data_IF_623183490004
#
_entry.id   IF_623183490004
#
_cell.length_a   1.000
_cell.length_b   1.000
_cell.length_c   1.000
_cell.angle_alpha   90.00
_cell.angle_beta   90.00
_cell.angle_gamma   90.00
#
_symmetry.space_group_name_H-M   'P 1'
#
loop_
_entity.id
_entity.type
_entity.pdbx_description
1 polymer ?
#
# COMPACT_ATOMS: atom_id res chain seq x y z
N UNK A 1 10.87 21.90 8.86
CA UNK A 1 11.70 21.54 9.10
C UNK A 1 10.61 19.97 9.53
N UNK A 2 11.03 18.82 8.86
CA UNK A 2 10.37 17.69 8.52
C UNK A 2 10.31 16.80 10.42
N UNK A 3 9.42 16.56 10.65
CA UNK A 3 8.90 15.96 12.19
C UNK A 3 7.76 14.58 11.47
N UNK A 4 7.57 14.38 10.57
CA UNK A 4 6.36 13.12 10.40
C UNK A 4 6.73 12.60 8.95
N UNK A 5 7.00 10.93 8.83
CA UNK A 5 7.27 10.59 7.73
C UNK A 5 6.42 9.53 7.67
N UNK A 6 5.10 9.79 6.29
CA UNK A 6 4.32 8.85 5.63
C UNK A 6 4.75 8.21 5.13
N UNK A 7 5.06 6.93 5.24
CA UNK A 7 5.04 5.54 4.87
C UNK A 7 4.02 5.46 3.47
N UNK A 8 4.48 4.61 2.29
CA UNK A 8 3.60 3.53 1.61
C UNK A 8 3.92 2.01 2.49
N UNK A 9 3.55 0.95 2.00
CA UNK A 9 3.91 -0.38 2.34
C UNK A 9 4.24 -1.28 1.24
N UNK A 10 3.82 -1.27 0.09
CA UNK A 10 4.21 -1.92 -0.69
C UNK A 10 5.75 -1.28 -1.39
N UNK A 11 6.83 -2.17 -2.10
CA UNK A 11 8.08 -1.84 -2.56
C UNK A 11 8.49 -0.63 -1.14
N UNK A 12 7.83 -0.54 -0.64
CA UNK A 12 8.96 0.19 0.69
C UNK A 12 9.40 -0.38 1.62
N UNK A 13 8.17 -1.85 2.25
CA UNK A 13 8.29 -2.51 3.24
C UNK A 13 8.77 -4.20 2.64
N UNK A 14 7.57 -4.34 1.96
CA UNK A 14 7.37 -5.76 1.46
C UNK A 14 7.24 -5.29 -0.06
N UNK A 15 8.27 -6.38 -0.75
CA UNK A 15 8.68 -6.19 -2.17
C UNK A 15 7.29 -6.84 -2.20
N UNK A 16 6.84 -6.27 -3.52
CA UNK A 16 5.58 -6.71 -4.65
C UNK A 16 6.33 -7.30 -6.18
N UNK A 17 5.26 -8.53 -6.29
CA UNK A 17 5.81 -9.38 -7.39
C UNK A 17 5.12 -8.93 -8.88
N UNK A 18 5.48 -7.88 -9.10
CA UNK A 18 4.76 -7.21 -10.71
C UNK A 18 4.20 -8.16 -12.22
N UNK A 19 4.98 -8.88 -11.83
CA UNK A 19 4.54 -10.37 -13.24
C UNK A 19 3.89 -10.98 -12.53
N UNK A 20 3.09 -11.43 -11.75
CA UNK A 20 1.97 -12.26 -11.98
C UNK A 20 0.53 -11.57 -11.88
N UNK A 21 0.48 -10.45 -11.49
CA UNK A 21 -0.82 -9.63 -11.25
C UNK A 21 -1.26 -9.34 -12.69
N UNK A 22 0.04 -8.84 -13.53
CA UNK A 22 -0.09 -8.30 -14.93
C UNK A 22 -0.47 -8.70 -16.18
N UNK A 23 0.37 -10.17 -15.89
CA UNK A 23 0.38 -11.16 -17.28
C UNK A 23 -1.73 -11.60 -17.29
N UNK A 24 -1.86 -11.82 -16.06
CA UNK A 24 -3.22 -12.01 -16.06
C UNK A 24 -4.18 -11.25 -16.45
N UNK A 25 -4.06 -9.96 -16.33
CA UNK A 25 -5.39 -8.65 -16.36
C UNK A 25 -4.59 -8.26 -17.78
N UNK A 26 -3.07 -8.28 -18.33
CA UNK A 26 -3.17 -7.96 -19.63
C UNK A 26 -3.84 -8.50 -20.84
N UNK A 27 -4.11 -9.94 -20.54
CA UNK A 27 -4.56 -10.65 -21.90
C UNK A 27 -5.77 -9.84 -22.05
N UNK A 28 -6.70 -8.81 -21.03
CA UNK A 28 -7.87 -8.19 -20.97
C UNK A 28 -8.03 -6.26 -21.29
N UNK A 29 -6.31 -6.25 -21.54
CA UNK A 29 -6.71 -4.46 -21.81
C UNK A 29 -7.19 -4.05 -22.27
N UNK A 30 -7.81 -4.25 -24.07
CA UNK A 30 -8.25 -3.88 -24.85
C UNK A 30 -9.91 -4.46 -24.35
N UNK A 31 -10.39 -4.78 -23.33
CA UNK A 31 -11.62 -5.64 -23.00
C UNK A 31 -12.61 -4.01 -22.87
N UNK A 32 -13.75 -4.40 -22.16
CA UNK A 32 -14.72 -3.60 -21.42
C UNK A 32 -14.76 -4.13 -20.31
N UNK A 33 -14.07 -5.34 -20.38
CA UNK A 33 -14.37 -6.36 -18.45
C UNK A 33 -12.83 -5.94 -17.85
N UNK A 34 -12.26 -5.18 -18.16
CA UNK A 34 -10.54 -4.69 -17.92
C UNK A 34 -11.28 -3.95 -16.83
N UNK A 35 -11.61 -2.64 -17.80
CA UNK A 35 -12.42 -1.38 -16.75
C UNK A 35 -13.91 -2.00 -15.56
N UNK A 36 -14.30 -3.08 -15.93
CA UNK A 36 -14.93 -3.99 -14.55
C UNK A 36 -14.21 -4.25 -13.60
N UNK A 37 -12.67 -4.84 -13.87
CA UNK A 37 -12.28 -5.38 -13.38
C UNK A 37 -11.18 -4.48 -12.26
N UNK A 38 -10.50 -3.26 -12.94
CA UNK A 38 -10.03 -2.10 -12.12
C UNK A 38 -10.78 -1.19 -11.48
N UNK A 39 -12.66 -1.31 -11.63
CA UNK A 39 -13.03 -0.98 -10.68
C UNK A 39 -13.67 -1.92 -9.42
N UNK A 40 -14.13 -3.05 -10.21
CA UNK A 40 -13.68 -3.96 -9.07
C UNK A 40 -12.41 -4.20 -7.76
N UNK A 41 -11.27 -4.31 -8.06
CA UNK A 41 -10.35 -3.74 -7.83
C UNK A 41 -10.04 -2.58 -6.45
N UNK A 42 -10.55 -1.11 -7.34
CA UNK A 42 -10.67 -0.02 -6.36
C UNK A 42 -11.65 -0.41 -5.51
N UNK A 43 -12.65 -0.99 -5.56
CA UNK A 43 -13.94 -1.00 -4.78
C UNK A 43 -13.71 -1.74 -3.30
N UNK A 44 -12.54 -2.84 -3.89
CA UNK A 44 -12.29 -3.56 -2.99
C UNK A 44 -11.15 -2.91 -2.22
N UNK A 45 -10.32 -2.28 -2.18
CA UNK A 45 -9.37 -2.00 -1.80
C UNK A 45 -9.41 -0.42 -0.89
N UNK A 46 -10.99 -0.02 -1.38
CA UNK A 46 -11.72 0.73 -0.37
C UNK A 46 -12.64 0.47 0.43
N UNK A 47 -12.44 -1.58 0.36
CA UNK A 47 -13.35 -1.75 1.63
C UNK A 47 -14.89 -1.60 1.17
N UNK A 48 -15.36 -1.31 -0.17
CA UNK A 48 -16.65 -0.66 -0.62
C UNK A 48 -17.35 -1.95 -0.80
N UNK A 49 -16.55 -3.22 -0.94
CA UNK A 49 -17.45 -4.50 -1.15
C UNK A 49 -16.26 -5.62 -0.52
N UNK A 50 -17.56 -6.96 -0.27
CA UNK A 50 -16.60 -8.12 1.07
C UNK A 50 -15.62 -8.90 0.02
N UNK A 51 -15.27 -9.54 0.47
CA UNK A 51 -14.79 -10.35 -0.46
C UNK A 51 -15.23 -11.72 -1.01
N UNK A 52 -16.44 -11.98 -0.36
CA UNK A 52 -17.20 -12.88 -1.21
C UNK A 52 -17.55 -12.34 -2.50
N UNK A 53 -17.87 -10.86 -2.36
CA UNK A 53 -18.53 -10.08 -3.69
C UNK A 53 -17.33 -9.70 -4.55
N UNK A 54 -16.32 -9.73 -4.09
CA UNK A 54 -14.56 -9.46 -4.98
C UNK A 54 -14.70 -10.59 -5.53
N UNK A 55 -14.74 -12.12 -5.05
CA UNK A 55 -14.41 -13.43 -5.45
C UNK A 55 -15.55 -13.59 -6.42
N UNK A 56 -16.83 -13.62 -6.19
CA UNK A 56 -17.68 -13.76 -6.91
C UNK A 56 -17.68 -12.28 -8.45
N UNK A 57 -16.86 -11.60 -8.80
CA UNK A 57 -17.16 -10.86 -9.37
C UNK A 57 -15.50 -11.15 -10.42
N UNK A 58 -15.07 -11.81 -9.47
CA UNK A 58 -13.56 -12.39 -9.94
C UNK A 58 -14.19 -13.60 -11.24
N UNK A 59 -14.62 -14.58 -10.18
CA UNK A 59 -15.30 -15.75 -11.11
C UNK A 59 -16.28 -15.77 -12.62
N UNK A 60 -16.98 -13.66 -12.29
CA UNK A 60 -17.56 -13.88 -13.66
C UNK A 60 -16.70 -13.58 -14.74
N UNK A 61 -15.52 -13.29 -14.57
CA UNK A 61 -14.27 -12.78 -15.67
C UNK A 61 -13.71 -14.10 -15.89
N UNK A 62 -13.67 -14.55 -14.56
CA UNK A 62 -12.66 -15.96 -15.20
C UNK A 62 -13.12 -17.43 -14.40
N UNK A 63 -14.19 -17.93 -15.33
CA UNK A 63 -15.16 -19.01 -14.58
C UNK A 63 -14.62 -20.21 -14.57
N UNK A 64 -13.61 -20.13 -14.80
CA UNK A 64 -13.13 -21.96 -14.88
C UNK A 64 -11.99 -21.96 -13.75
N UNK A 65 -11.81 -20.39 -12.87
CA UNK A 65 -10.89 -20.53 -11.41
C UNK A 65 -12.10 -20.94 -10.48
N UNK A 66 -11.75 -21.19 -9.56
CA UNK A 66 -12.22 -21.38 -8.19
C UNK A 66 -12.32 -19.99 -7.51
N UNK A 67 -12.66 -20.11 -6.06
CA UNK A 67 -12.56 -18.65 -5.17
C UNK A 67 -10.93 -18.69 -4.58
N UNK A 68 -10.91 -20.26 -4.06
CA UNK A 68 -9.59 -20.26 -3.62
C UNK A 68 -8.39 -20.06 -4.78
N UNK A 69 -8.27 -20.42 -5.94
CA UNK A 69 -6.81 -19.79 -6.72
C UNK A 69 -7.28 -19.08 -7.03
N UNK A 70 -8.47 -17.82 -6.97
CA UNK A 70 -8.40 -16.23 -7.14
C UNK A 70 -7.74 -15.82 -5.94
N UNK A 71 -8.06 -16.09 -4.98
CA UNK A 71 -7.30 -15.81 -3.98
C UNK A 71 -5.74 -15.82 -3.87
N UNK A 72 -5.35 -17.43 -4.43
CA UNK A 72 -3.97 -17.74 -4.24
C UNK A 72 -3.24 -16.62 -5.23
N UNK A 73 -3.32 -16.74 -6.37
CA UNK A 73 -3.23 -15.61 -7.53
C UNK A 73 -3.38 -14.15 -7.03
N UNK A 74 -4.27 -13.94 -6.33
CA UNK A 74 -4.67 -12.44 -5.85
C UNK A 74 -3.20 -11.56 -4.81
N UNK A 75 -3.17 -12.59 -3.66
CA UNK A 75 -2.22 -12.62 -2.75
C UNK A 75 -0.86 -13.46 -3.48
N UNK A 76 -0.57 -13.49 -4.38
CA UNK A 76 0.66 -14.13 -5.22
C UNK A 76 1.50 -12.37 -5.47
N UNK A 77 1.38 -11.29 -5.44
CA UNK A 77 1.76 -9.82 -5.64
C UNK A 77 2.52 -9.94 -4.41
N UNK A 78 2.11 -10.43 -3.32
CA UNK A 78 2.89 -10.21 -2.29
C UNK A 78 4.10 -11.17 -2.18
N UNK A 79 5.37 -10.44 -1.58
CA UNK A 79 6.60 -11.16 -2.13
C UNK A 79 7.09 -11.36 -0.83
N UNK A 80 8.64 -11.02 -0.70
CA UNK A 80 9.70 -11.07 0.36
C UNK A 80 9.17 -9.48 1.00
N UNK A 81 9.41 -9.79 2.02
CA UNK A 81 9.53 -8.43 3.60
C UNK A 81 10.87 -9.00 4.43
N UNK A 82 11.92 -8.18 3.74
CA UNK A 82 12.94 -8.21 4.42
C UNK A 82 13.06 -7.36 5.94
N UNK A 83 13.27 -8.45 6.76
CA UNK A 83 13.85 -8.04 7.81
C UNK A 83 14.50 -7.04 8.33
N UNK A 84 15.32 -7.04 7.59
CA UNK A 84 16.23 -5.30 7.39
C UNK A 84 15.62 -4.41 7.67
N UNK A 85 15.02 -4.14 7.11
CA UNK A 85 13.45 -2.94 6.99
C UNK A 85 12.62 -2.81 8.28
N UNK A 86 11.97 -3.64 8.86
CA UNK A 86 11.60 -3.69 9.99
C UNK A 86 12.44 -3.34 11.27
N UNK A 87 14.20 -3.97 11.51
CA UNK A 87 15.22 -3.16 12.46
C UNK A 87 15.61 -1.95 11.69
N UNK A 88 15.18 -1.13 10.85
CA UNK A 88 15.88 0.56 10.22
C UNK A 88 14.60 1.09 11.39
N UNK A 89 13.35 0.32 10.57
CA UNK A 89 12.26 1.20 11.02
C UNK A 89 11.49 1.16 12.38
N UNK A 90 12.85 0.06 13.59
CA UNK A 90 12.14 -0.39 14.57
C UNK A 90 13.71 1.37 15.30
N UNK A 91 14.62 1.14 14.86
CA UNK A 91 16.21 2.21 15.02
C UNK A 91 15.63 3.11 14.68
N UNK A 92 14.51 3.80 13.84
CA UNK A 92 13.97 4.64 13.27
C UNK A 92 12.89 5.07 14.48
N UNK A 93 12.55 4.04 14.63
CA UNK A 93 11.20 4.76 16.03
C UNK A 93 11.60 5.02 17.39
N UNK A 94 12.99 4.51 18.12
CA UNK A 94 13.78 4.39 19.04
C UNK A 94 14.79 5.37 19.23
N UNK A 95 15.14 5.97 17.84
CA UNK A 95 16.21 6.92 18.28
C UNK A 95 15.95 8.12 17.25
N UNK A 96 15.10 8.65 17.02
CA UNK A 96 14.41 9.67 16.46
C UNK A 96 13.12 10.18 17.27
N UNK A 97 12.14 11.44 16.72
CA UNK A 97 11.00 12.12 17.32
C UNK A 97 10.19 12.51 16.26
N UNK A 98 10.52 11.42 14.92
CA UNK A 98 9.53 11.51 14.17
C UNK A 98 8.22 10.80 14.40
N UNK A 99 7.28 11.42 14.24
CA UNK A 99 5.83 10.59 13.95
C UNK A 99 5.94 9.66 12.33
N UNK A 100 5.63 8.24 12.91
CA UNK A 100 5.77 7.37 11.82
C UNK A 100 4.25 7.09 11.80
N UNK A 101 4.24 6.85 10.04
CA UNK A 101 2.23 6.98 9.54
C UNK A 101 2.89 6.01 8.53
N UNK A 102 2.07 5.26 8.57
CA UNK A 102 1.84 4.24 7.69
C UNK A 102 0.54 4.44 6.62
N UNK A 103 0.13 4.61 5.24
CA UNK A 103 -0.34 4.91 4.10
C UNK A 103 -0.93 4.37 3.33
N UNK A 104 -1.23 2.91 2.91
CA UNK A 104 -1.08 2.07 2.14
C UNK A 104 -2.64 1.71 1.54
N UNK A 105 -2.34 1.90 0.47
CA UNK A 105 -3.75 1.42 -1.05
C UNK A 105 -3.48 -0.36 -0.60
N UNK A 106 -4.40 -1.46 0.06
CA UNK A 106 -4.59 -2.39 0.38
C UNK A 106 -5.65 -3.48 0.10
N UNK A 107 -6.16 -4.52 0.71
CA UNK A 107 -7.69 -5.12 1.11
C UNK A 107 -7.23 -6.25 2.05
N UNK A 108 -8.76 -6.29 2.29
CA UNK A 108 -8.64 -7.55 3.89
C UNK A 108 -7.87 -8.83 3.50
N UNK A 109 -7.73 -9.19 2.22
CA UNK A 109 -7.52 -10.89 1.90
C UNK A 109 -5.65 -10.26 1.82
N UNK A 110 -4.88 -9.20 1.24
CA UNK A 110 -3.34 -9.17 1.50
C UNK A 110 -3.17 -8.84 3.01
N UNK A 111 -4.25 -7.90 3.19
CA UNK A 111 -3.79 -8.06 5.10
C UNK A 111 -3.97 -9.29 5.78
N UNK A 112 -4.84 -9.98 5.81
CA UNK A 112 -5.22 -11.45 6.51
C UNK A 112 -3.80 -12.21 6.08
N UNK A 113 -3.39 -12.26 4.60
CA UNK A 113 -2.29 -13.56 4.17
C UNK A 113 -0.99 -12.77 4.77
N UNK A 114 -0.54 -11.49 5.04
CA UNK A 114 0.30 -11.07 5.58
C UNK A 114 0.38 -11.19 6.76
N UNK A 115 -0.65 -11.33 7.84
CA UNK A 115 -0.73 -11.92 9.04
C UNK A 115 -0.56 -12.71 9.13
N UNK A 116 -0.74 -13.83 8.26
CA UNK A 116 -0.93 -15.50 8.55
C UNK A 116 1.17 -15.64 8.34
N UNK A 117 1.19 -15.10 7.20
CA UNK A 117 2.58 -15.68 6.63
C UNK A 117 3.93 -14.41 7.03
N UNK A 118 3.73 -13.19 7.92
CA UNK A 118 4.75 -12.49 8.52
C UNK A 118 4.68 -12.73 9.71
N UNK A 119 5.85 -13.34 9.91
CA UNK A 119 5.52 -13.59 11.90
C UNK A 119 6.13 -12.37 12.73
N UNK A 120 6.70 -11.30 12.18
CA UNK A 120 6.67 -10.00 13.00
C UNK A 120 6.21 -8.64 12.39
N UNK A 121 4.22 -9.28 11.69
CA UNK A 121 3.96 -7.79 11.34
C UNK A 121 3.23 -7.38 12.29
N UNK A 122 2.83 -7.87 13.62
CA UNK A 122 2.58 -6.90 14.56
C UNK A 122 3.65 -6.10 15.08
N UNK A 123 5.14 -6.47 15.43
CA UNK A 123 5.82 -5.47 15.55
C UNK A 123 6.37 -4.64 15.07
N UNK A 124 6.28 -4.94 13.02
CA UNK A 124 6.09 -3.72 11.85
C UNK A 124 4.74 -3.21 12.57
N UNK A 125 3.93 -3.25 12.86
CA UNK A 125 2.82 -2.39 12.78
C UNK A 125 2.76 -1.52 14.32
N UNK A 126 3.46 -2.34 15.11
CA UNK A 126 3.85 -1.26 16.92
C UNK A 126 4.50 -0.09 16.11
N UNK A 127 5.80 0.07 15.14
CA UNK A 127 6.50 0.93 14.96
C UNK A 127 5.65 2.17 14.78
N UNK A 128 4.68 2.54 14.27
CA UNK A 128 3.99 3.47 13.80
C UNK A 128 3.13 4.18 14.79
N UNK A 129 2.91 5.14 15.08
CA UNK A 129 1.96 6.19 15.42
C UNK A 129 0.42 5.82 15.02
N UNK A 130 0.43 5.95 13.46
CA UNK A 130 -0.71 5.63 13.17
C UNK A 130 -0.89 4.44 11.75
N UNK A 131 -2.05 4.04 11.33
CA UNK A 131 -1.47 2.84 10.72
C UNK A 131 -3.09 2.84 10.02
N UNK A 132 -2.99 3.23 8.36
CA UNK A 132 -4.16 3.71 7.75
C UNK A 132 -3.86 2.83 6.89
N UNK A 133 -4.68 1.84 6.16
CA UNK A 133 -5.20 0.93 5.32
C UNK A 133 -6.20 1.09 4.56
N UNK A 134 -6.32 1.20 3.28
CA UNK A 134 -7.08 2.05 2.28
C UNK A 134 -8.86 1.36 2.93
N UNK A 135 -9.05 0.05 2.68
CA UNK A 135 -9.96 -0.79 2.81
C UNK A 135 -10.95 -0.56 4.10
N UNK A 136 -10.08 0.15 5.53
CA UNK A 136 -10.70 0.36 6.91
C UNK A 136 -10.75 1.79 6.74
N UNK A 137 -10.28 2.99 6.10
CA UNK A 137 -11.16 4.33 6.09
C UNK A 137 -11.65 4.64 4.71
N UNK A 138 -11.90 3.97 3.82
CA UNK A 138 -12.17 3.95 2.74
C UNK A 138 -12.45 5.17 1.58
N UNK A 139 -10.36 5.10 1.56
CA UNK A 139 -10.06 6.33 1.41
C UNK A 139 -8.63 5.74 0.75
N UNK A 140 -8.10 6.23 -0.69
CA UNK A 140 -7.29 5.68 -1.31
C UNK A 140 -6.78 6.86 -1.82
N UNK A 141 -4.87 6.43 -2.38
CA UNK A 141 -4.13 6.74 -3.16
C UNK A 141 -4.55 6.62 -4.10
N UNK A 142 -4.05 7.75 -5.45
CA UNK A 142 -4.18 9.24 -5.38
C UNK A 142 -4.72 9.96 -5.27
N UNK A 143 -5.94 9.55 -4.74
CA UNK A 143 -7.47 10.61 -4.58
C UNK A 143 -6.73 11.34 -3.32
N UNK A 144 -6.81 12.80 -3.47
CA UNK A 144 -6.09 13.80 -2.72
C UNK A 144 -7.08 13.61 -1.42
N UNK A 145 -8.09 13.50 -1.04
CA UNK A 145 -8.56 13.24 -0.26
C UNK A 145 -8.43 12.78 1.12
N UNK A 146 -7.46 11.66 1.07
CA UNK A 146 -6.70 10.52 2.20
C UNK A 146 -5.44 11.36 2.34
N UNK A 147 -4.74 11.82 0.91
CA UNK A 147 -4.01 12.73 2.39
C UNK A 147 -4.45 13.69 2.99
N UNK A 148 -5.71 15.08 2.59
CA UNK A 148 -6.42 15.45 3.63
C UNK A 148 -6.93 14.76 5.33
N UNK A 149 -7.04 13.76 4.70
CA UNK A 149 -7.40 12.89 5.71
C UNK A 149 -6.71 12.71 7.14
N UNK A 150 -5.38 12.33 6.30
CA UNK A 150 -4.13 12.13 7.15
C UNK A 150 -3.70 13.41 7.89
N UNK A 151 -3.67 14.35 7.05
CA UNK A 151 -3.00 15.12 7.63
C UNK A 151 -4.25 16.19 8.97
N UNK A 152 -5.16 16.43 8.31
CA UNK A 152 -5.95 17.17 9.13
C UNK A 152 -6.61 15.90 10.74
N UNK A 153 -6.84 14.36 10.44
CA UNK A 153 -6.67 13.43 11.39
C UNK A 153 -5.23 13.45 12.65
N UNK A 154 -4.17 14.28 11.57
CA UNK A 154 -3.68 13.93 12.97
C UNK A 154 -3.21 15.58 12.99
N UNK A 155 -3.90 16.15 12.95
CA UNK A 155 -3.10 17.84 13.30
C UNK A 155 -1.66 18.67 12.47
N UNK A 156 -1.61 17.61 11.18
CA UNK A 156 -0.03 17.81 10.72
C UNK A 156 -0.57 19.22 9.79
N UNK A 157 0.89 19.87 9.27
CA UNK A 157 1.17 20.75 8.64
C UNK A 157 1.82 20.17 7.42
N UNK A 158 1.39 19.95 6.06
CA UNK A 158 2.08 19.58 4.90
C UNK A 158 3.35 19.56 4.58
N UNK A 159 4.36 20.72 5.03
CA UNK A 159 5.58 20.84 4.51
C UNK A 159 6.24 20.40 6.20
N UNK A 160 5.63 19.79 7.16
CA UNK A 160 5.94 19.37 7.88
C UNK A 160 6.24 18.17 7.76
N UNK A 161 5.52 17.11 6.71
CA UNK A 161 5.56 15.83 6.54
C UNK A 161 6.70 15.28 5.16
N UNK A 162 6.92 14.35 5.08
CA UNK A 162 7.63 13.44 3.91
C UNK A 162 7.16 12.21 4.22
N UNK A 163 6.40 11.95 2.39
CA UNK A 163 5.71 11.08 2.06
C UNK A 163 6.82 10.30 1.15
N UNK A 164 6.39 9.21 1.48
CA UNK A 164 7.91 8.05 0.60
C UNK A 164 6.35 7.05 0.08
N UNK A 165 6.91 6.62 -1.38
CA UNK A 165 5.86 5.86 -2.35
C UNK A 165 6.59 5.73 -3.52
N UNK A 166 6.82 4.52 -3.95
CA UNK A 166 6.77 4.33 -5.31
C UNK A 166 6.54 4.34 -6.23
N UNK A 167 4.91 4.82 -6.38
CA UNK A 167 4.41 4.93 -7.25
C UNK A 167 3.79 6.68 -7.44
N UNK A 168 4.65 6.88 -8.69
CA UNK A 168 4.74 8.68 -9.53
C UNK A 168 3.27 8.87 -8.94
N UNK A 169 1.99 8.72 -9.33
CA UNK A 169 0.74 9.48 -9.44
C UNK A 169 0.21 9.82 -7.81
N UNK A 170 1.03 9.21 -6.44
CA UNK A 170 0.84 9.12 -5.18
C UNK A 170 1.78 10.43 -5.06
N UNK A 171 2.57 9.94 -5.60
CA UNK A 171 3.98 11.35 -5.47
C UNK A 171 3.31 12.44 -5.74
N UNK A 172 2.51 12.99 -7.13
CA UNK A 172 2.17 13.76 -7.47
C UNK A 172 1.21 14.37 -6.43
N UNK A 173 0.30 13.44 -6.26
CA UNK A 173 -0.87 14.25 -5.67
C UNK A 173 -0.64 14.59 -4.30
N UNK A 174 0.66 13.93 -3.36
CA UNK A 174 1.50 14.30 -1.98
C UNK A 174 2.00 15.83 -2.00
N UNK A 175 2.53 16.54 -3.50
CA UNK A 175 3.22 17.15 -3.75
C UNK A 175 2.25 18.17 -4.29
N UNK A 176 1.01 18.03 -4.80
CA UNK A 176 0.05 19.15 -5.04
C UNK A 176 -0.38 19.66 -3.77
N UNK A 177 -0.30 19.12 -2.23
CA UNK A 177 -0.60 19.81 -0.88
C UNK A 177 0.58 20.53 -0.71
N UNK A 178 1.73 20.22 -0.95
CA UNK A 178 2.91 21.16 -0.38
C UNK A 178 3.33 19.53 0.72
N UNK A 179 3.33 18.54 0.56
CA UNK A 179 3.66 17.73 1.12
C UNK A 179 4.93 17.57 0.50
N UNK A 180 6.32 17.23 1.40
CA UNK A 180 7.50 16.97 0.54
C UNK A 180 7.21 15.48 0.66
N UNK A 181 8.08 15.01 -0.54
CA UNK A 181 7.89 13.54 -1.07
C UNK A 181 9.11 12.83 -1.11
N UNK A 182 9.25 11.90 -1.43
CA UNK A 182 10.51 10.60 -2.16
C UNK A 182 9.92 9.76 -3.04
N UNK A 183 10.14 9.79 -4.04
CA UNK A 183 9.78 8.81 -4.70
C UNK A 183 10.70 7.99 -5.32
N UNK A 184 10.40 6.67 -4.34
CA UNK A 184 11.52 5.99 -4.01
C UNK A 184 11.59 5.01 -5.70
N UNK A 185 12.29 4.52 -5.97
CA UNK A 185 12.19 3.50 -7.16
C UNK A 185 13.12 2.08 -6.63
N UNK A 186 12.47 1.26 -6.33
CA UNK A 186 12.35 -0.12 -5.57
C UNK A 186 13.99 -1.17 -6.34
N UNK A 187 14.18 -0.39 -7.47
CA UNK A 187 15.04 -0.86 -8.17
C UNK A 187 16.67 -0.94 -7.99
N UNK A 188 16.63 0.32 -7.42
CA UNK A 188 17.59 1.21 -6.96
C UNK A 188 17.62 1.80 -5.81
N UNK A 189 16.70 2.03 -4.91
CA UNK A 189 16.89 2.81 -3.52
C UNK A 189 15.82 1.48 -2.91
N UNK A 190 16.50 1.69 -1.53
CA UNK A 190 15.56 1.13 -0.55
C UNK A 190 15.58 1.79 0.79
N UNK A 191 14.45 1.94 1.19
CA UNK A 191 13.88 2.74 2.28
C UNK A 191 14.99 3.05 3.64
N UNK A 192 15.94 2.07 4.05
CA UNK A 192 17.19 2.24 4.98
C UNK A 192 17.86 3.37 4.52
N UNK A 193 17.88 4.01 3.16
CA UNK A 193 18.40 4.84 2.67
C UNK A 193 18.01 6.16 3.17
N UNK A 194 16.90 6.60 3.56
CA UNK A 194 16.43 7.99 4.10
C UNK A 194 17.09 8.96 4.24
N UNK A 195 18.43 8.35 5.38
CA UNK A 195 18.52 9.33 5.72
C UNK A 195 20.38 9.55 5.23
N UNK A 196 20.99 8.88 3.99
CA UNK A 196 22.20 8.84 3.27
C UNK A 196 22.59 9.93 2.24
N UNK A 197 21.61 10.89 2.21
CA UNK A 197 21.70 11.59 1.21
C UNK A 197 21.72 13.09 1.69
#
# INVERSE_FOLDING_TARGET
MINTIIFDFGNIFINLNDTYTLDYIKHFESSEHYKSIIKTNIQFEKGEISIDSFLKSYQSYFPDLSKEEIKSKWNSILGEFPKYRLDFLKDLKENSNYKLILLSNTNELHISWIKDNIAFYKDFKSCFNEFYLSHEIKLRKPDVDVFNFVLNKNNLTAEACLFIDDNKDNIISADYLNINTWHLNPKTDDVIDLFKN
#
